data_IF_411566766056
#
_entry.id   IF_411566766056
#
_cell.length_a   1.000
_cell.length_b   1.000
_cell.length_c   1.000
_cell.angle_alpha   90.00
_cell.angle_beta   90.00
_cell.angle_gamma   90.00
#
_symmetry.space_group_name_H-M   'P 1'
#
loop_
_entity.id
_entity.type
_entity.pdbx_description
1 polymer ?
#
# COMPACT_ATOMS: atom_id res chain seq x y z
N UNK A 1 -5.60 -23.31 69.84
CA UNK A 1 -6.03 -24.07 69.26
C UNK A 1 -6.16 -22.75 68.10
N UNK A 2 -5.34 -22.59 67.27
CA UNK A 2 -5.56 -21.15 66.44
C UNK A 2 -5.93 -21.66 65.09
N UNK A 3 -6.78 -21.68 64.35
CA UNK A 3 -7.25 -22.52 63.05
C UNK A 3 -6.19 -21.83 61.94
N UNK A 4 -5.28 -22.12 61.21
CA UNK A 4 -4.55 -22.34 59.74
C UNK A 4 -5.82 -21.83 58.82
N UNK A 5 -5.99 -20.77 58.40
CA UNK A 5 -6.46 -20.51 57.27
C UNK A 5 -5.88 -20.80 56.08
N UNK A 6 -6.31 -21.65 55.24
CA UNK A 6 -5.59 -21.96 53.90
C UNK A 6 -5.68 -21.36 52.98
N UNK A 7 -4.80 -20.32 51.85
CA UNK A 7 -4.77 -19.79 51.36
C UNK A 7 -5.15 -19.89 50.22
N UNK A 8 -6.05 -20.00 49.52
CA UNK A 8 -6.53 -20.29 48.18
C UNK A 8 -5.47 -19.62 47.04
N UNK A 9 -4.70 -20.51 46.21
CA UNK A 9 -3.83 -19.53 45.32
C UNK A 9 -4.73 -19.19 44.32
N UNK A 10 -4.61 -17.90 44.05
CA UNK A 10 -5.17 -16.68 43.26
C UNK A 10 -4.81 -17.46 41.64
N UNK A 11 -6.01 -18.17 41.22
CA UNK A 11 -5.56 -18.11 39.51
C UNK A 11 -4.92 -17.12 38.31
N UNK A 12 -4.08 -17.40 37.76
CA UNK A 12 -3.03 -16.75 36.97
C UNK A 12 -3.80 -16.00 36.02
N UNK A 13 -3.45 -14.72 36.45
CA UNK A 13 -3.95 -13.71 35.50
C UNK A 13 -3.47 -13.88 34.18
N UNK A 14 -4.04 -14.44 32.77
CA UNK A 14 -3.59 -14.35 31.51
C UNK A 14 -3.30 -12.86 31.09
N UNK A 15 -2.17 -12.88 31.10
CA UNK A 15 -2.32 -11.29 30.49
C UNK A 15 -2.92 -10.80 29.39
N UNK A 16 -3.18 -9.78 29.24
CA UNK A 16 -3.98 -9.19 28.25
C UNK A 16 -2.90 -8.75 27.23
N UNK A 17 -1.05 -8.55 27.43
CA UNK A 17 -0.60 -8.26 26.44
C UNK A 17 0.01 -9.64 25.55
N UNK A 18 -0.79 -8.87 24.24
CA UNK A 18 0.19 -9.75 23.04
C UNK A 18 1.00 -9.77 22.22
N UNK A 19 2.05 -8.53 22.90
CA UNK A 19 3.25 -8.59 22.36
C UNK A 19 4.34 -9.62 21.94
N UNK A 20 4.94 -9.93 20.57
CA UNK A 20 5.74 -10.75 20.93
C UNK A 20 7.18 -10.13 20.70
N UNK A 21 7.97 -11.17 21.14
CA UNK A 21 9.41 -10.82 20.17
C UNK A 21 9.45 -10.49 19.12
N UNK A 22 10.34 -9.58 19.23
CA UNK A 22 10.27 -9.20 17.48
C UNK A 22 11.54 -9.93 17.16
N UNK A 23 11.46 -10.70 15.74
CA UNK A 23 12.05 -11.41 14.92
C UNK A 23 12.63 -11.07 14.06
N UNK A 24 13.61 -11.69 13.56
CA UNK A 24 14.27 -11.15 11.94
C UNK A 24 13.27 -11.18 10.62
N UNK A 25 12.70 -10.43 9.81
CA UNK A 25 12.47 -11.00 8.81
C UNK A 25 13.30 -10.58 7.89
N UNK A 26 13.02 -11.72 6.71
CA UNK A 26 13.26 -11.41 5.19
C UNK A 26 13.50 -9.72 4.60
N UNK A 27 14.26 -8.84 3.83
CA UNK A 27 14.21 -7.27 3.63
C UNK A 27 13.01 -7.87 2.87
N UNK A 28 11.47 -6.53 3.08
CA UNK A 28 11.15 -6.42 1.73
C UNK A 28 11.49 -5.97 0.48
N UNK A 29 10.29 -5.88 -0.63
CA UNK A 29 10.57 -5.16 -1.85
C UNK A 29 10.39 -3.84 -1.46
N UNK A 30 11.37 -2.96 -2.30
CA UNK A 30 11.01 -1.12 -1.77
C UNK A 30 10.03 -0.97 -2.57
N UNK A 31 8.84 0.17 -1.96
CA UNK A 31 7.99 0.67 -1.90
C UNK A 31 8.32 2.21 -1.92
N UNK A 32 8.47 2.98 -3.31
CA UNK A 32 9.01 4.03 -3.55
C UNK A 32 7.86 5.07 -4.29
N UNK A 33 8.24 6.23 -3.50
CA UNK A 33 7.96 7.39 -4.19
C UNK A 33 8.81 8.50 -5.34
N UNK A 34 8.33 8.25 -5.95
CA UNK A 34 9.48 9.37 -6.91
C UNK A 34 8.66 10.75 -6.99
N UNK A 35 8.88 12.15 -7.18
CA UNK A 35 8.41 13.03 -7.89
C UNK A 35 9.72 14.17 -8.15
N UNK A 36 8.91 15.25 -9.08
CA UNK A 36 10.10 15.97 -9.56
C UNK A 36 9.24 16.90 -10.66
N UNK A 37 10.02 17.24 -11.64
CA UNK A 37 9.46 18.58 -12.20
C UNK A 37 9.33 17.58 -13.98
N UNK A 38 8.51 17.96 -14.73
CA UNK A 38 8.33 17.36 -15.72
C UNK A 38 9.94 17.49 -16.81
N UNK A 39 10.49 16.07 -17.50
CA UNK A 39 11.35 16.00 -18.11
C UNK A 39 12.96 15.75 -17.29
N UNK A 40 12.29 15.19 -16.01
CA UNK A 40 13.77 14.97 -14.79
C UNK A 40 13.93 13.76 -14.96
N UNK A 41 13.37 13.24 -16.03
CA UNK A 41 13.52 11.54 -16.01
C UNK A 41 13.11 10.35 -14.55
N UNK A 42 12.02 10.91 -14.53
CA UNK A 42 11.23 9.97 -13.71
C UNK A 42 11.00 8.52 -13.85
N UNK A 43 10.03 8.66 -15.34
CA UNK A 43 9.52 7.50 -16.37
C UNK A 43 10.79 6.39 -16.80
N UNK A 44 11.77 7.33 -17.25
CA UNK A 44 12.67 7.00 -17.78
C UNK A 44 13.80 6.09 -17.13
N UNK A 45 13.86 6.16 -16.06
CA UNK A 45 14.40 5.10 -14.80
C UNK A 45 13.65 4.36 -14.40
N UNK A 46 12.81 4.72 -13.89
CA UNK A 46 11.68 3.56 -13.10
C UNK A 46 11.02 2.55 -14.69
N UNK A 47 11.33 2.50 -15.77
CA UNK A 47 11.16 1.71 -17.20
C UNK A 47 12.72 0.91 -17.18
N UNK A 48 13.64 1.34 -16.30
CA UNK A 48 14.62 0.21 -16.18
C UNK A 48 15.24 -0.66 -15.40
N UNK A 49 13.90 -0.67 -14.28
CA UNK A 49 13.39 -2.07 -13.53
C UNK A 49 12.93 -3.05 -13.91
N UNK A 50 13.54 -4.05 -13.28
CA UNK A 50 13.35 -5.09 -14.24
C UNK A 50 11.59 -5.64 -14.22
N UNK A 51 11.14 -6.16 -15.28
CA UNK A 51 10.14 -6.93 -15.03
C UNK A 51 8.94 -5.85 -14.85
N UNK A 52 9.14 -4.87 -15.39
CA UNK A 52 8.13 -3.72 -15.33
C UNK A 52 6.36 -4.13 -15.56
N UNK A 53 5.32 -4.28 -14.82
CA UNK A 53 3.81 -3.96 -15.17
C UNK A 53 4.01 -2.33 -14.85
N UNK A 54 4.09 -1.82 -16.12
CA UNK A 54 3.32 -0.44 -16.41
C UNK A 54 2.64 0.42 -16.06
N UNK A 55 1.56 1.15 -15.50
CA UNK A 55 0.39 1.77 -15.27
C UNK A 55 0.43 3.28 -15.67
N UNK A 56 0.05 3.61 -16.97
CA UNK A 56 0.25 4.71 -17.13
C UNK A 56 -1.30 5.46 -17.30
N UNK A 57 -0.79 6.45 -16.29
CA UNK A 57 -1.87 7.29 -16.74
C UNK A 57 -2.15 8.74 -17.31
N UNK A 58 -0.92 8.86 -17.71
CA UNK A 58 -0.73 10.10 -18.30
C UNK A 58 -0.75 9.95 -19.93
N UNK A 59 -0.76 8.97 -20.37
CA UNK A 59 -0.84 8.74 -21.67
C UNK A 59 -0.02 9.21 -22.56
N UNK A 60 1.49 9.19 -21.92
CA UNK A 60 2.52 9.39 -22.64
C UNK A 60 3.47 8.49 -22.87
N UNK A 61 3.47 7.36 -22.34
CA UNK A 61 4.38 6.23 -22.39
C UNK A 61 3.80 5.28 -23.76
N UNK A 62 3.17 5.94 -24.77
CA UNK A 62 2.89 5.21 -25.99
C UNK A 62 3.74 5.04 -26.79
N UNK A 63 4.54 6.16 -26.80
CA UNK A 63 5.49 6.32 -27.62
C UNK A 63 6.99 5.49 -27.83
N UNK A 64 6.98 5.13 -29.16
CA UNK A 64 7.61 3.58 -29.47
C UNK A 64 9.04 3.77 -28.53
N UNK A 65 9.66 4.63 -28.27
CA UNK A 65 10.95 4.44 -27.32
C UNK A 65 10.61 3.86 -26.36
N UNK A 66 9.54 4.71 -25.67
CA UNK A 66 9.29 3.92 -23.78
C UNK A 66 8.60 2.17 -24.43
N UNK A 67 7.85 2.40 -24.87
CA UNK A 67 7.66 0.91 -25.03
C UNK A 67 8.34 -0.07 -25.65
N UNK A 68 9.71 0.00 -26.54
CA UNK A 68 10.75 -0.66 -26.81
C UNK A 68 11.65 -0.86 -25.47
N UNK A 69 11.37 -0.04 -24.75
CA UNK A 69 12.51 0.21 -23.48
C UNK A 69 11.94 -0.91 -22.48
N UNK A 70 10.37 -0.16 -21.96
CA UNK A 70 9.69 -1.67 -21.34
C UNK A 70 9.34 -2.80 -21.89
N UNK A 71 9.61 -3.15 -23.57
CA UNK A 71 9.46 -4.43 -23.97
C UNK A 71 10.98 -5.06 -23.53
N UNK A 72 12.24 -4.29 -23.50
CA UNK A 72 13.42 -4.84 -23.42
C UNK A 72 13.78 -5.43 -21.94
N UNK A 73 13.12 -4.49 -20.90
CA UNK A 73 12.92 -4.95 -19.58
C UNK A 73 12.28 -6.26 -19.12
N UNK A 74 11.44 -6.62 -20.40
CA UNK A 74 10.63 -7.86 -19.72
C UNK A 74 8.73 -7.52 -19.48
N UNK A 75 8.51 -5.72 -19.63
CA UNK A 75 7.44 -5.22 -19.12
C UNK A 75 6.40 -5.25 -19.72
N UNK A 76 5.06 -4.99 -19.36
CA UNK A 76 4.13 -4.98 -19.61
C UNK A 76 3.42 -3.54 -19.61
N UNK A 77 2.42 -3.08 -20.64
CA UNK A 77 1.54 -1.91 -20.35
C UNK A 77 0.19 -1.69 -20.21
N UNK A 78 -0.14 -1.09 -19.67
CA UNK A 78 -1.55 -0.89 -19.07
C UNK A 78 -2.00 0.65 -19.19
N UNK A 79 -2.76 1.26 -20.09
CA UNK A 79 -2.88 2.41 -20.47
C UNK A 79 -4.29 3.17 -20.24
N UNK A 80 -4.47 3.89 -20.31
CA UNK A 80 -6.13 4.77 -20.47
C UNK A 80 -6.94 4.13 -20.69
N UNK A 81 -7.27 3.54 -22.06
CA UNK A 81 -8.24 2.88 -22.95
C UNK A 81 -7.95 1.37 -21.71
N UNK A 82 -7.16 0.75 -21.14
CA UNK A 82 -7.28 -0.14 -20.44
C UNK A 82 -7.90 -0.05 -19.33
N UNK A 83 -8.05 1.08 -18.65
CA UNK A 83 -8.48 1.73 -17.19
C UNK A 83 -7.65 2.11 -16.25
N UNK A 84 -6.49 2.64 -17.01
CA UNK A 84 -5.41 2.99 -15.87
C UNK A 84 -5.93 4.64 -14.87
N UNK A 85 -6.71 4.91 -15.62
CA UNK A 85 -7.33 6.59 -14.69
C UNK A 85 -8.74 5.54 -14.14
N UNK A 86 -8.81 4.41 -13.42
CA UNK A 86 -9.95 4.02 -12.97
C UNK A 86 -8.99 3.88 -11.45
N UNK A 87 -9.53 3.92 -10.32
CA UNK A 87 -8.75 3.59 -9.41
C UNK A 87 -8.89 1.63 -9.26
N UNK A 88 -10.17 1.49 -9.08
CA UNK A 88 -10.62 0.19 -9.29
C UNK A 88 -10.16 -0.89 -10.25
N UNK A 89 -10.13 0.00 -11.77
CA UNK A 89 -9.38 -1.16 -12.58
C UNK A 89 -7.92 -0.89 -11.94
N UNK A 90 -7.24 -0.24 -11.67
CA UNK A 90 -5.69 -0.13 -11.17
C UNK A 90 -6.23 -1.21 -9.46
N UNK A 91 -6.70 -1.21 -8.40
CA UNK A 91 -6.79 -1.99 -7.79
C UNK A 91 -6.72 -3.50 -8.01
N UNK A 92 -7.48 -3.64 -9.18
CA UNK A 92 -8.25 -5.21 -9.60
C UNK A 92 -6.41 -5.52 -10.12
N UNK A 93 -5.65 -4.83 -10.77
CA UNK A 93 -4.83 -5.46 -11.56
C UNK A 93 -3.61 -5.63 -10.44
N UNK A 94 -3.61 -4.75 -9.52
CA UNK A 94 -3.16 -4.75 -8.45
C UNK A 94 -3.06 -6.08 -6.94
N UNK A 95 -4.26 -6.78 -7.41
CA UNK A 95 -4.46 -8.05 -6.53
C UNK A 95 -4.34 -9.01 -7.83
N UNK A 96 -4.55 -8.87 -8.81
CA UNK A 96 -4.13 -9.76 -10.21
C UNK A 96 -2.65 -10.15 -9.37
N UNK A 97 -1.98 -9.27 -9.79
CA UNK A 97 -0.61 -9.09 -9.19
C UNK A 97 -0.16 -9.96 -8.29
N UNK A 98 -1.38 -9.59 -7.09
CA UNK A 98 -0.95 -9.88 -5.52
C UNK A 98 -1.21 -11.77 -5.85
N UNK A 99 -1.79 -12.17 -6.43
CA UNK A 99 -2.59 -13.42 -6.56
C UNK A 99 -1.94 -14.62 -7.63
N UNK A 100 -1.80 -13.91 -8.47
CA UNK A 100 -1.62 -15.03 -9.83
C UNK A 100 0.10 -15.02 -10.00
N UNK A 101 0.16 -15.98 -11.08
CA UNK A 101 1.57 -17.03 -11.05
C UNK A 101 2.10 -16.01 -12.19
N UNK A 102 2.96 -14.80 -12.14
CA UNK A 102 3.66 -13.55 -12.97
C UNK A 102 5.28 -13.79 -13.19
N UNK A 103 5.79 -13.16 -14.31
CA UNK A 103 7.47 -12.94 -13.97
C UNK A 103 7.52 -11.52 -13.70
N UNK A 104 6.72 -10.71 -13.24
CA UNK A 104 6.83 -9.11 -12.74
C UNK A 104 7.34 -9.04 -11.98
N UNK A 105 8.31 -8.71 -11.94
CA UNK A 105 9.15 -8.24 -10.47
C UNK A 105 8.83 -6.51 -9.87
N UNK A 106 8.23 -5.80 -10.85
CA UNK A 106 8.27 -4.33 -10.31
C UNK A 106 6.74 -3.94 -11.14
N UNK A 107 6.28 -3.05 -10.49
CA UNK A 107 4.95 -2.15 -11.00
C UNK A 107 5.15 -0.32 -10.63
N UNK A 108 4.85 0.11 -11.85
CA UNK A 108 5.32 1.18 -11.61
C UNK A 108 3.34 2.10 -11.52
N UNK A 109 3.52 3.17 -11.23
CA UNK A 109 2.14 4.30 -11.08
C UNK A 109 2.21 5.29 -12.06
N UNK A 110 2.16 5.44 -13.18
CA UNK A 110 2.75 6.59 -13.58
C UNK A 110 1.79 7.49 -14.26
N UNK A 111 1.12 8.29 -13.65
CA UNK A 111 1.45 9.20 -12.40
C UNK A 111 0.06 8.88 -11.48
N UNK A 112 0.74 8.82 -10.47
CA UNK A 112 -0.31 8.67 -8.91
C UNK A 112 -0.92 9.91 -9.19
N UNK A 113 0.04 10.73 -9.36
CA UNK A 113 -1.19 12.48 -9.32
C UNK A 113 -2.28 12.81 -10.11
N UNK A 114 -1.80 12.09 -11.39
CA UNK A 114 -3.05 11.80 -12.33
C UNK A 114 -4.46 11.12 -11.88
N UNK A 115 -3.98 9.78 -11.46
CA UNK A 115 -4.98 9.21 -11.14
C UNK A 115 -5.97 9.67 -9.47
N UNK A 116 -5.08 10.35 -8.70
CA UNK A 116 -6.01 10.76 -7.46
C UNK A 116 -6.09 12.18 -8.16
N UNK A 117 -5.86 12.92 -9.11
CA UNK A 117 -6.63 14.12 -9.34
C UNK A 117 -7.95 13.66 -10.52
N UNK A 118 -7.95 13.11 -10.99
CA UNK A 118 -9.08 12.46 -11.61
C UNK A 118 -10.04 11.95 -10.83
N UNK A 119 -10.03 11.10 -10.01
CA UNK A 119 -10.91 10.92 -9.14
C UNK A 119 -11.75 12.20 -8.12
N UNK A 120 -10.59 12.93 -7.83
CA UNK A 120 -11.46 14.25 -7.47
C UNK A 120 -12.16 14.84 -7.91
N UNK A 121 -11.79 15.00 -9.31
CA UNK A 121 -12.56 16.04 -10.22
C UNK A 121 -13.99 15.30 -10.38
N UNK A 122 -13.64 14.00 -10.50
CA UNK A 122 -14.86 13.08 -11.11
C UNK A 122 -15.93 13.70 -9.76
N UNK A 123 -15.54 13.07 -8.48
CA UNK A 123 -16.49 13.30 -7.34
C UNK A 123 -17.03 14.90 -7.00
N UNK A 124 -16.05 15.80 -7.42
CA UNK A 124 -16.61 16.95 -7.54
C UNK A 124 -17.14 17.72 -8.50
N UNK A 125 -17.48 17.41 -9.55
CA UNK A 125 -18.87 17.29 -10.63
C UNK A 125 -20.03 16.26 -10.17
N UNK A 126 -19.69 15.29 -9.39
CA UNK A 126 -20.83 14.52 -8.93
C UNK A 126 -20.98 15.46 -7.73
N UNK A 127 -20.45 15.92 -6.93
CA UNK A 127 -20.98 16.84 -5.68
C UNK A 127 -21.62 18.56 -6.13
N UNK A 128 -20.94 18.41 -7.05
CA UNK A 128 -21.59 20.60 -7.74
C UNK A 128 -21.65 21.24 -6.46
N UNK A 129 -22.23 22.02 -6.41
CA UNK A 129 -22.61 23.15 -5.48
C UNK A 129 -22.69 22.11 -4.00
N UNK A 130 -22.79 20.99 -3.38
CA UNK A 130 -22.62 19.93 -2.08
C UNK A 130 -21.36 20.07 -2.29
N UNK A 131 -19.97 20.35 -3.22
CA UNK A 131 -18.57 20.11 -2.92
C UNK A 131 -18.40 21.18 -2.21
N UNK A 132 -18.17 21.10 -0.20
CA UNK A 132 -17.87 22.32 0.82
C UNK A 132 -16.55 21.41 1.44
N UNK A 133 -15.75 22.11 1.73
CA UNK A 133 -14.74 21.59 2.53
C UNK A 133 -13.62 20.43 1.96
N UNK A 134 -13.66 20.14 1.23
CA UNK A 134 -12.72 19.72 0.18
C UNK A 134 -13.38 18.15 0.28
N UNK A 135 -14.57 17.97 0.46
CA UNK A 135 -15.44 16.42 0.38
C UNK A 135 -15.41 16.14 -1.11
N UNK A 136 -14.89 16.35 -2.24
CA UNK A 136 -14.55 15.72 -3.67
C UNK A 136 -13.16 14.79 -2.87
N UNK A 137 -12.51 14.71 -2.68
CA UNK A 137 -11.15 14.05 -1.96
C UNK A 137 -11.34 13.37 -1.41
N UNK A 138 -12.68 13.03 -0.36
CA UNK A 138 -12.94 11.87 0.17
C UNK A 138 -12.71 10.41 -0.33
N UNK A 139 -13.41 10.27 -1.33
CA UNK A 139 -13.15 8.64 -2.34
C UNK A 139 -12.25 8.44 -2.99
N UNK A 140 -11.30 9.37 -3.42
CA UNK A 140 -9.84 9.23 -3.43
C UNK A 140 -9.21 9.20 -2.79
N UNK A 141 -8.71 9.49 -1.20
CA UNK A 141 -8.50 9.30 -0.26
C UNK A 141 -8.82 7.12 -0.05
N UNK A 142 -9.92 7.47 -0.34
CA UNK A 142 -10.56 6.44 0.24
C UNK A 142 -9.91 4.95 -0.27
N UNK A 143 -9.80 5.29 -1.82
CA UNK A 143 -9.01 4.50 -2.95
C UNK A 143 -7.64 4.25 -2.98
N UNK A 144 -6.94 5.19 -2.37
CA UNK A 144 -5.69 5.41 -2.07
C UNK A 144 -5.75 4.57 -1.25
N UNK A 145 -5.96 4.69 0.06
CA UNK A 145 -5.87 3.78 1.31
C UNK A 145 -6.14 2.41 0.79
N UNK A 146 -6.93 2.04 0.21
CA UNK A 146 -7.39 0.71 -0.24
C UNK A 146 -5.86 0.31 -1.30
N UNK A 147 -5.48 0.82 -2.37
CA UNK A 147 -4.69 1.00 -3.07
C UNK A 147 -3.48 0.37 -2.11
N UNK A 148 -3.04 1.30 -1.22
CA UNK A 148 -1.68 1.35 -0.45
C UNK A 148 -1.97 -0.25 0.60
N UNK A 149 -2.96 -0.47 0.99
CA UNK A 149 -3.34 -1.54 1.52
C UNK A 149 -2.32 -2.75 0.33
N UNK A 150 -2.70 -2.89 -0.45
CA UNK A 150 -2.30 -4.05 -1.89
C UNK A 150 -0.99 -3.90 -2.16
N UNK A 151 -0.38 -2.53 -2.47
CA UNK A 151 1.04 -2.65 -2.45
C UNK A 151 1.59 -2.93 -1.42
N UNK A 152 1.29 -2.75 -0.08
CA UNK A 152 1.99 -3.28 0.94
C UNK A 152 2.15 -4.54 0.67
N UNK A 153 1.20 -5.39 0.79
CA UNK A 153 1.03 -6.79 0.45
C UNK A 153 1.76 -7.75 -0.61
N UNK A 154 1.57 -6.75 -1.45
CA UNK A 154 2.34 -7.04 -2.40
C UNK A 154 3.98 -8.08 -2.97
N UNK A 155 4.66 -8.73 -2.76
CA UNK A 155 5.73 -9.02 -3.09
C UNK A 155 6.42 -8.56 -4.62
N UNK A 156 6.05 -7.19 -4.85
CA UNK A 156 7.05 -7.00 -5.68
C UNK A 156 7.77 -5.47 -5.53
N UNK A 157 8.63 -4.65 -6.46
CA UNK A 157 9.24 -3.06 -6.24
C UNK A 157 7.84 -2.50 -6.42
N UNK A 158 7.90 -1.28 -6.01
CA UNK A 158 6.42 -0.32 -6.09
C UNK A 158 7.68 0.88 -6.58
N UNK A 159 6.83 1.53 -7.61
CA UNK A 159 7.07 2.93 -7.77
C UNK A 159 5.75 3.70 -8.22
N UNK A 160 5.38 4.52 -7.14
CA UNK A 160 4.65 5.63 -7.16
C UNK A 160 5.66 6.46 -8.08
N UNK A 161 4.69 7.50 -9.03
CA UNK A 161 5.80 7.99 -10.03
C UNK A 161 4.71 9.77 -9.57
N UNK A 162 5.09 10.86 -9.09
CA UNK A 162 3.89 12.19 -8.89
C UNK A 162 4.85 13.19 -9.74
N UNK A 163 4.05 14.03 -9.74
CA UNK A 163 4.16 15.19 -10.19
C UNK A 163 4.60 16.32 -8.70
N UNK A 164 5.70 17.23 -9.15
CA UNK A 164 5.82 17.89 -8.33
C UNK A 164 4.90 19.47 -8.20
N UNK A 165 5.06 20.30 -6.87
CA UNK A 165 4.00 20.98 -6.23
C UNK A 165 4.82 22.04 -5.51
N UNK A 166 4.43 22.93 -5.16
CA UNK A 166 5.34 24.14 -4.18
C UNK A 166 4.19 23.59 -2.57
N UNK A 167 5.68 23.45 -1.63
CA UNK A 167 5.39 23.45 -0.36
C UNK A 167 5.04 24.45 0.46
N UNK A 168 3.84 24.47 0.59
CA UNK A 168 3.62 26.01 1.68
C UNK A 168 3.87 25.99 2.96
N UNK A 169 4.46 26.91 3.52
CA UNK A 169 4.44 26.95 5.04
C UNK A 169 4.48 28.14 5.46
N UNK A 170 4.94 28.79 6.67
CA UNK A 170 4.89 30.25 7.88
C UNK A 170 6.17 30.58 7.80
N UNK A 171 6.13 31.88 7.39
CA UNK A 171 7.21 32.60 7.69
C UNK A 171 7.33 33.00 9.22
N UNK A 172 8.58 33.34 9.79
CA UNK A 172 8.71 34.04 10.50
C UNK A 172 7.93 35.32 11.30
N UNK A 173 6.88 35.89 9.94
CA UNK A 173 6.51 36.86 10.07
C UNK A 173 4.77 36.50 10.64
N UNK A 174 4.65 35.23 9.97
CA UNK A 174 3.18 34.14 10.26
C UNK A 174 2.38 34.35 8.81
N UNK A 175 3.18 34.77 7.65
CA UNK A 175 3.05 34.88 6.42
C UNK A 175 2.93 33.44 5.87
N UNK A 176 1.94 32.95 4.79
CA UNK A 176 2.02 31.92 4.02
C UNK A 176 2.93 31.92 2.76
N UNK A 177 4.55 31.09 2.99
CA UNK A 177 5.35 31.24 2.24
C UNK A 177 5.44 29.98 1.27
N UNK A 178 6.25 29.98 0.50
CA UNK A 178 6.73 28.64 -0.22
C UNK A 178 8.05 28.24 0.45
N UNK A 179 7.51 27.29 1.21
CA UNK A 179 9.09 26.51 1.69
C UNK A 179 9.82 25.39 1.41
N UNK A 180 9.28 25.09 -0.46
CA UNK A 180 10.03 24.10 -1.13
C UNK A 180 9.10 22.99 -1.92
N UNK A 181 9.55 22.26 -2.44
CA UNK A 181 8.53 21.50 -3.16
C UNK A 181 8.75 20.27 -2.80
N UNK A 182 7.33 19.26 -2.99
CA UNK A 182 6.81 18.18 -2.36
C UNK A 182 5.81 17.54 -3.85
N UNK A 183 5.55 16.61 -3.55
CA UNK A 183 4.87 15.82 -4.33
C UNK A 183 3.29 16.23 -4.56
N UNK A 184 2.21 15.97 -5.36
CA UNK A 184 1.09 16.58 -5.84
C UNK A 184 0.75 14.68 -5.65
N UNK A 185 -0.57 14.88 -4.84
CA UNK A 185 -1.60 13.86 -4.34
C UNK A 185 -2.03 13.91 -2.96
N UNK A 186 -1.73 12.40 -2.59
CA UNK A 186 -2.18 12.40 -0.93
C UNK A 186 -1.66 12.57 0.24
N UNK A 187 -1.12 13.88 0.94
CA UNK A 187 -0.41 14.02 1.56
C UNK A 187 0.32 13.40 2.50
N UNK A 188 -0.52 12.34 2.70
CA UNK A 188 0.37 10.89 3.80
C UNK A 188 0.64 9.98 2.61
N UNK A 189 1.21 9.98 1.25
CA UNK A 189 1.50 8.84 0.94
C UNK A 189 3.14 8.54 1.27
N UNK A 190 3.55 9.57 1.38
CA UNK A 190 5.19 9.09 1.72
C UNK A 190 5.82 8.41 3.11
N UNK A 191 4.14 8.95 4.29
CA UNK A 191 4.17 8.25 5.36
C UNK A 191 3.87 6.79 5.01
N UNK A 192 3.01 6.21 4.20
CA UNK A 192 2.80 4.90 3.90
C UNK A 192 4.04 4.06 3.13
N UNK A 193 4.62 4.82 2.49
CA UNK A 193 6.32 3.90 1.55
C UNK A 193 7.51 3.86 2.20
N UNK A 194 7.69 3.30 1.91
CA UNK A 194 9.39 2.80 2.34
C UNK A 194 10.45 4.17 2.52
N UNK A 195 10.46 4.56 0.97
CA UNK A 195 11.41 5.65 0.77
C UNK A 195 10.28 6.52 -0.20
N UNK A 196 10.75 7.96 0.09
CA UNK A 196 10.60 9.49 -0.99
C UNK A 196 12.12 10.07 -1.33
N UNK A 197 11.56 10.18 -2.84
CA UNK A 197 12.52 10.23 -3.54
C UNK A 197 12.32 11.85 -4.29
N UNK A 198 13.37 13.11 -3.97
CA UNK A 198 13.02 13.78 -4.91
C UNK A 198 13.85 14.20 -6.53
N UNK A 199 13.64 13.57 -7.46
CA UNK A 199 14.52 13.46 -9.07
C UNK A 199 14.89 14.59 -9.07
N UNK A 200 15.55 15.48 -9.50
CA UNK A 200 16.63 16.27 -9.54
C UNK A 200 17.01 16.05 -11.34
N UNK A 201 17.10 17.65 -11.59
CA UNK A 201 18.29 17.22 -13.29
C UNK A 201 19.41 18.19 -13.03
N UNK A 202 20.48 18.07 -13.02
CA UNK A 202 21.58 19.14 -13.05
C UNK A 202 22.42 19.08 -13.98
N UNK A 203 22.16 19.89 -15.09
CA UNK A 203 22.52 19.33 -16.73
C UNK A 203 22.36 18.27 -17.00
N UNK A 204 23.62 17.32 -17.31
CA UNK A 204 22.68 16.16 -17.85
C UNK A 204 22.65 14.85 -17.20
N UNK A 205 23.02 15.08 -15.66
CA UNK A 205 23.19 14.67 -14.79
C UNK A 205 21.24 14.16 -14.39
N UNK A 206 20.71 13.66 -13.82
CA UNK A 206 19.72 12.86 -13.13
C UNK A 206 20.29 12.31 -11.92
N UNK A 207 19.71 13.28 -10.43
CA UNK A 207 19.90 12.65 -9.15
C UNK A 207 18.46 12.60 -8.78
N UNK A 208 18.81 11.51 -7.36
CA UNK A 208 17.52 11.48 -6.47
C UNK A 208 17.98 11.98 -5.08
N UNK A 209 17.38 13.44 -4.62
CA UNK A 209 17.62 13.46 -3.47
C UNK A 209 16.54 12.28 -2.53
N UNK A 210 17.72 12.45 -1.19
CA UNK A 210 16.45 11.34 -0.02
C UNK A 210 15.71 12.49 0.80
N UNK A 211 14.41 12.20 0.40
CA UNK A 211 13.46 12.96 1.41
C UNK A 211 13.07 12.45 2.53
N UNK A 212 12.38 11.45 2.86
CA UNK A 212 12.46 10.27 3.59
C UNK A 212 12.45 8.58 3.27
N UNK A 213 12.71 8.10 4.26
CA UNK A 213 13.37 6.42 4.11
C UNK A 213 13.17 5.99 5.79
N UNK A 214 13.29 4.70 5.26
CA UNK A 214 12.96 3.56 6.40
C UNK A 214 14.45 2.35 5.75
N UNK A 215 15.17 2.91 4.77
CA UNK A 215 16.02 1.81 4.23
C UNK A 215 17.45 2.08 4.36
N UNK A 216 18.54 1.18 5.08
CA UNK A 216 19.51 1.37 5.98
C UNK A 216 20.55 1.68 4.33
N UNK A 217 20.19 1.49 3.14
CA UNK A 217 20.91 2.35 1.95
C UNK A 217 20.62 3.25 1.39
N UNK A 218 19.72 4.24 2.27
CA UNK A 218 19.49 5.47 1.61
C UNK A 218 19.50 6.63 2.33
N UNK A 219 20.31 7.08 3.11
CA UNK A 219 20.62 8.01 4.24
C UNK A 219 19.42 9.20 4.10
N UNK A 220 19.38 9.82 4.88
CA UNK A 220 18.06 10.65 5.15
C UNK A 220 19.05 12.13 4.67
N UNK A 221 18.34 13.20 3.54
CA UNK A 221 18.89 13.99 2.90
C UNK A 221 20.26 13.75 1.70
N UNK A 222 20.52 12.28 2.20
CA UNK A 222 21.27 12.25 0.94
C UNK A 222 21.31 12.70 -0.57
N UNK A 223 22.11 12.29 -2.00
CA UNK A 223 22.08 12.97 -3.04
C UNK A 223 22.97 11.75 -4.21
N UNK A 224 22.53 10.79 -4.57
CA UNK A 224 23.21 9.64 -5.89
C UNK A 224 22.08 9.99 -7.02
N UNK A 225 22.70 9.47 -7.62
CA UNK A 225 22.36 8.94 -9.20
C UNK A 225 21.59 8.43 -9.57
N UNK A 226 20.38 9.25 -10.29
CA UNK A 226 19.28 8.43 -10.30
C UNK A 226 19.23 7.51 -12.05
N UNK A 227 19.37 6.15 -11.51
CA UNK A 227 19.38 5.06 -12.06
C UNK A 227 19.46 4.16 -11.54
N UNK A 228 18.80 2.66 -12.17
CA UNK A 228 18.88 1.52 -11.96
C UNK A 228 19.71 0.87 -11.29
N UNK A 229 21.72 1.05 -11.27
CA UNK A 229 22.19 0.02 -11.09
C UNK A 229 22.46 0.48 -9.97
N UNK A 230 22.49 2.20 -9.76
CA UNK A 230 23.37 2.88 -8.33
C UNK A 230 22.38 2.34 -7.27
N UNK A 231 20.77 2.43 -7.83
CA UNK A 231 19.46 1.87 -6.84
C UNK A 231 19.32 0.76 -6.18
N UNK A 232 20.27 -0.17 -7.45
CA UNK A 232 20.49 -1.80 -6.80
C UNK A 232 21.61 -2.16 -6.23
N UNK A 233 22.75 -1.42 -6.58
CA UNK A 233 23.48 -1.52 -5.62
C UNK A 233 23.39 -1.34 -3.83
N UNK A 234 22.46 -0.05 -3.79
CA UNK A 234 22.01 0.30 -2.49
C UNK A 234 20.90 -0.31 -1.67
N UNK A 235 19.67 -1.16 -2.63
CA UNK A 235 19.58 -1.52 -1.74
C UNK A 235 19.50 -3.21 -1.67
N UNK A 236 20.07 -3.78 -2.75
CA UNK A 236 20.21 -5.38 -2.64
C UNK A 236 19.50 -5.21 -3.94
N UNK A 237 20.18 -5.87 -5.58
CA UNK A 237 20.08 -6.43 -6.47
C UNK A 237 19.19 -7.69 -6.52
N UNK A 238 19.79 -8.84 -5.66
CA UNK A 238 18.92 -9.67 -5.29
C UNK A 238 18.02 -9.71 -5.17
N UNK A 239 17.63 -9.07 -4.23
CA UNK A 239 15.79 -8.34 -3.00
C UNK A 239 15.38 -8.11 -4.57
N UNK A 240 15.60 -7.04 -5.51
CA UNK A 240 14.82 -6.65 -6.34
C UNK A 240 14.61 -6.94 -7.87
N UNK A 241 15.73 -7.92 -7.87
CA UNK A 241 15.39 -8.85 -9.14
C UNK A 241 14.52 -10.59 -8.95
N UNK A 242 14.47 -11.02 -7.34
CA UNK A 242 13.72 -12.07 -7.02
C UNK A 242 12.70 -12.32 -7.81
N UNK A 243 11.96 -13.47 -7.91
CA UNK A 243 10.93 -13.88 -8.81
C UNK A 243 9.69 -13.61 -7.34
N UNK A 244 8.51 -12.66 -7.83
CA UNK A 244 7.33 -12.08 -6.46
C UNK A 244 6.74 -13.45 -6.73
N UNK A 245 6.29 -13.37 -4.84
CA UNK A 245 5.59 -14.19 -4.39
C UNK A 245 4.33 -13.84 -4.46
N UNK A 246 3.45 -15.10 -4.23
CA UNK A 246 2.38 -14.98 -4.42
C UNK A 246 0.83 -14.54 -3.30
N UNK A 247 0.11 -13.84 -3.09
CA UNK A 247 -0.14 -13.62 -1.78
C UNK A 247 -1.80 -14.45 -1.13
N UNK A 248 -1.48 -15.66 -0.52
CA UNK A 248 -3.05 -16.58 -0.33
C UNK A 248 -3.66 -15.77 0.11
N UNK A 249 -4.93 -15.67 -0.61
CA UNK A 249 -6.25 -14.78 0.25
C UNK A 249 -7.10 -16.13 0.65
N UNK A 250 -7.84 -15.68 1.23
CA UNK A 250 -8.98 -16.21 2.04
C UNK A 250 -9.71 -17.44 1.32
N UNK A 251 -9.95 -18.57 1.56
CA UNK A 251 -10.47 -19.93 0.79
C UNK A 251 -12.04 -19.53 0.42
N UNK A 252 -13.16 -19.98 -0.69
CA UNK A 252 -14.17 -19.72 -1.05
C UNK A 252 -14.59 -19.91 0.22
N UNK A 253 -14.00 -21.60 0.56
CA UNK A 253 -14.83 -21.74 2.15
C UNK A 253 -14.83 -21.24 3.55
N UNK A 254 -13.60 -20.78 3.45
CA UNK A 254 -13.55 -19.73 5.03
C UNK A 254 -14.45 -18.86 4.60
N UNK A 255 -14.79 -17.91 3.67
CA UNK A 255 -15.65 -16.61 3.09
C UNK A 255 -17.28 -17.16 3.66
N UNK A 256 -17.63 -18.54 3.01
CA UNK A 256 -18.64 -19.17 3.12
C UNK A 256 -18.76 -19.00 4.85
N UNK A 257 -17.87 -20.03 5.29
CA UNK A 257 -17.97 -19.97 6.81
C UNK A 257 -17.83 -18.93 7.97
N UNK A 258 -17.27 -17.85 7.54
CA UNK A 258 -17.66 -16.64 8.06
C UNK A 258 -18.85 -15.83 7.63
N UNK A 259 -19.34 -16.31 6.70
CA UNK A 259 -20.43 -15.33 6.22
C UNK A 259 -21.98 -16.52 7.40
N UNK A 260 -21.62 -17.78 7.27
CA UNK A 260 -22.16 -18.71 7.98
C UNK A 260 -22.56 -18.50 9.66
N UNK A 261 -20.91 -18.13 10.06
CA UNK A 261 -21.03 -18.16 11.23
C UNK A 261 -21.86 -16.54 11.96
N UNK A 262 -21.42 -15.55 10.71
CA UNK A 262 -22.05 -14.32 11.43
C UNK A 262 -23.21 -14.53 11.70
N UNK A 263 -24.27 -15.41 11.07
CA UNK A 263 -26.01 -15.45 11.02
C UNK A 263 -26.39 -16.30 12.02
N UNK A 264 -25.23 -17.04 12.83
CA UNK A 264 -25.22 -17.70 13.96
C UNK A 264 -24.94 -17.50 15.02
N UNK A 265 -24.13 -16.54 15.11
CA UNK A 265 -23.61 -15.73 16.77
C UNK A 265 -23.76 -14.69 16.46
N UNK A 266 -24.17 -13.92 17.95
CA UNK A 266 -24.75 -12.49 17.95
C UNK A 266 -22.95 -11.51 18.30
N UNK A 267 -22.88 -10.99 17.22
CA UNK A 267 -21.28 -10.17 17.27
C UNK A 267 -22.24 -8.44 17.60
N UNK A 268 -21.19 -7.87 17.92
CA UNK A 268 -21.50 -6.19 18.21
C UNK A 268 -21.60 -5.75 16.96
N UNK A 269 -22.37 -4.92 16.48
CA UNK A 269 -22.85 -4.31 14.90
C UNK A 269 -21.37 -3.76 14.26
N UNK A 270 -20.44 -3.27 14.95
CA UNK A 270 -18.90 -2.91 14.73
C UNK A 270 -18.39 -3.94 13.85
N UNK A 271 -18.33 -5.32 14.58
CA UNK A 271 -17.38 -6.64 14.33
C UNK A 271 -16.90 -6.38 13.71
N UNK A 272 -17.52 -6.23 12.04
CA UNK A 272 -17.20 -6.97 11.00
C UNK A 272 -16.32 -5.48 10.23
N UNK A 273 -16.72 -4.15 10.41
CA UNK A 273 -15.95 -2.96 10.15
C UNK A 273 -14.72 -3.24 11.64
N UNK A 274 -14.90 -3.19 12.25
CA UNK A 274 -13.56 -3.51 13.25
C UNK A 274 -12.08 -4.46 12.54
N UNK A 275 -12.94 -5.49 12.41
CA UNK A 275 -11.93 -6.94 11.47
C UNK A 275 -11.35 -6.15 10.17
N UNK A 276 -11.74 -5.58 8.86
CA UNK A 276 -11.87 -5.11 7.97
C UNK A 276 -11.05 -3.70 8.16
N UNK A 277 -11.27 -3.20 9.01
CA UNK A 277 -10.19 -2.10 9.59
C UNK A 277 -8.56 -2.32 9.86
N UNK A 278 -8.57 -3.48 10.38
CA UNK A 278 -7.63 -4.20 10.92
C UNK A 278 -7.02 -5.08 10.18
N UNK A 279 -7.45 -5.89 9.16
CA UNK A 279 -7.15 -6.40 8.20
C UNK A 279 -6.79 -5.04 6.68
N UNK A 280 -6.82 -4.18 6.69
CA UNK A 280 -7.38 -3.30 6.02
C UNK A 280 -7.33 -3.51 4.72
N UNK A 281 -8.71 -4.11 4.57
CA UNK A 281 -9.38 -4.60 3.65
C UNK A 281 -10.94 -4.44 3.52
N UNK A 282 -11.40 -3.93 2.33
CA UNK A 282 -12.03 -3.18 1.84
C UNK A 282 -13.96 -3.93 1.89
N UNK A 283 -13.74 -5.52 1.36
CA UNK A 283 -14.30 -6.22 2.14
C UNK A 283 -13.95 -7.89 2.54
N UNK A 284 -14.81 -8.85 2.94
CA UNK A 284 -14.05 -10.43 3.47
C UNK A 284 -13.55 -10.90 2.50
N UNK A 285 -13.41 -10.38 1.04
CA UNK A 285 -13.04 -11.35 0.32
C UNK A 285 -11.60 -10.85 0.04
N UNK A 286 -10.96 -10.22 0.59
CA UNK A 286 -9.98 -9.39 0.58
C UNK A 286 -8.96 -9.75 1.56
N UNK A 287 -9.55 -10.80 2.72
CA UNK A 287 -8.52 -11.53 3.68
C UNK A 287 -7.91 -12.38 3.32
N UNK A 288 -6.29 -12.09 3.43
CA UNK A 288 -5.66 -13.38 3.65
C UNK A 288 -6.23 -14.52 4.52
N UNK A 289 -5.81 -16.04 4.06
CA UNK A 289 -5.70 -17.48 4.71
C UNK A 289 -5.55 -17.19 6.70
N UNK A 290 -4.37 -16.36 7.08
CA UNK A 290 -4.19 -16.28 8.16
C UNK A 290 -5.58 -14.77 9.16
N UNK A 291 -5.86 -14.36 8.44
CA UNK A 291 -6.97 -13.17 8.64
C UNK A 291 -8.17 -13.75 8.85
N UNK A 292 -8.23 -14.75 8.08
CA UNK A 292 -9.82 -15.35 8.02
C UNK A 292 -9.86 -16.54 8.43
N UNK A 293 -8.70 -17.67 9.01
CA UNK A 293 -8.69 -18.70 10.18
C UNK A 293 -8.70 -18.05 11.23
N UNK A 294 -8.26 -16.96 11.82
CA UNK A 294 -8.10 -16.05 13.45
C UNK A 294 -9.51 -15.47 13.22
N UNK A 295 -10.62 -14.81 12.20
CA UNK A 295 -11.82 -14.53 12.59
C UNK A 295 -12.47 -15.61 12.53
N UNK A 296 -12.67 -16.67 11.57
CA UNK A 296 -13.25 -18.10 12.22
C UNK A 296 -13.08 -18.51 13.84
N UNK A 297 -12.42 -18.26 14.00
CA UNK A 297 -11.81 -18.44 16.02
C UNK A 297 -12.27 -18.05 16.42
N UNK A 298 -12.28 -16.42 16.08
CA UNK A 298 -13.25 -15.41 17.07
C UNK A 298 -14.22 -15.70 17.03
N UNK A 299 -15.33 -15.94 15.97
CA UNK A 299 -16.66 -16.43 15.77
C UNK A 299 -16.72 -17.68 16.55
N UNK A 300 -15.95 -18.77 16.17
CA UNK A 300 -16.60 -19.90 17.07
C UNK A 300 -17.04 -19.91 18.25
N UNK A 301 -15.37 -19.18 19.12
CA UNK A 301 -15.35 -18.91 20.50
C UNK A 301 -16.71 -18.35 21.06
N UNK A 302 -17.47 -17.72 20.25
CA UNK A 302 -19.06 -17.06 20.29
C UNK A 302 -20.21 -18.21 20.40
N UNK A 303 -19.83 -19.22 19.73
CA UNK A 303 -20.72 -20.14 19.45
C UNK A 303 -21.86 -20.75 21.00
N UNK A 304 -22.73 -20.73 20.96
CA UNK A 304 -23.02 -21.82 22.17
C UNK A 304 -22.72 -23.05 22.45
N UNK A 305 -22.15 -23.23 23.71
CA UNK A 305 -21.51 -24.41 24.29
C UNK A 305 -22.68 -25.16 24.11
N UNK A 306 -22.74 -26.58 23.42
CA UNK A 306 -23.92 -27.56 23.84
C UNK A 306 -23.82 -28.05 25.37
N UNK A 307 -24.97 -27.68 25.71
CA UNK A 307 -25.67 -28.24 27.04
C UNK A 307 -24.79 -29.93 27.19
N UNK A 308 -24.44 -29.99 27.90
CA UNK A 308 -24.03 -31.02 28.42
C UNK A 308 -25.58 -31.65 29.24
N UNK A 309 -26.36 -32.31 28.87
CA UNK A 309 -27.64 -32.84 29.42
C UNK A 309 -26.61 -33.44 30.56
N UNK A 310 -26.54 -33.66 31.96
CA UNK A 310 -26.05 -34.54 33.03
C UNK A 310 -27.09 -35.72 32.43
N UNK A 311 -26.39 -37.03 32.31
CA UNK A 311 -26.75 -37.88 32.07
C UNK A 311 -27.87 -38.64 32.76
N UNK A 312 -28.82 -39.06 32.25
CA UNK A 312 -30.04 -40.09 32.77
C UNK A 312 -29.41 -41.03 34.27
#
# INVERSE_FOLDING_TARGET
MSAAVAVIPAKPKVSKLKAVDPKEAEPSKPKVLIYGKPGVGKTWTALDFPGVFYIDTEGGADLNHYTDKLKKAGGMYFGPDQGSLNFDDVIGQIQALATEDHNFKTVVIDSFTKLFSVEVSREAERLGDRNAFGADKKPAIAQTRRLISWLTRLDMNVILICHERPQWGTDARGDRTEIGQTFDGWDKLEYELHLCLNIIKAGPLRQARVRKTRLLGFPDADVFEWSYNEFANRYGKDIIERKSGTVSLATPQQIAEINNLLQSVKVPDDFMEKCMSKANAASIAEFDIDQATKIIGALKDRLPKPTTSPGA
#
